data_IF_485638619495
#
_entry.id   IF_485638619495
#
_cell.length_a   1.000
_cell.length_b   1.000
_cell.length_c   1.000
_cell.angle_alpha   90.00
_cell.angle_beta   90.00
_cell.angle_gamma   90.00
#
_symmetry.space_group_name_H-M   'P 1'
#
loop_
_entity.id
_entity.type
_entity.pdbx_description
1 polymer ?
#
# COMPACT_ATOMS: atom_id res chain seq x y z
N UNK A 1 -6.57 19.71 19.71
CA UNK A 1 -5.82 20.84 19.17
C UNK A 1 -6.45 21.14 17.68
N UNK A 2 -6.54 22.04 16.74
CA UNK A 2 -7.21 21.50 15.17
C UNK A 2 -5.78 21.05 14.89
N UNK A 3 -6.27 19.86 13.34
CA UNK A 3 -5.26 19.68 12.40
C UNK A 3 -4.50 20.21 12.03
N UNK A 4 -3.39 20.42 11.95
CA UNK A 4 -2.50 21.26 10.78
C UNK A 4 -2.64 21.32 9.55
N UNK A 5 -3.03 19.87 8.95
CA UNK A 5 -3.89 19.18 7.79
C UNK A 5 -5.50 19.84 7.28
N UNK A 6 -5.61 21.11 6.05
CA UNK A 6 -6.85 21.49 5.76
C UNK A 6 -7.00 20.93 4.42
N UNK A 7 -7.95 19.99 4.41
CA UNK A 7 -8.53 19.54 3.15
C UNK A 7 -9.45 19.72 2.72
N UNK A 8 -9.39 20.28 1.04
CA UNK A 8 -10.57 20.40 0.09
C UNK A 8 -11.67 18.84 0.57
N UNK A 9 -12.71 19.78 -0.24
CA UNK A 9 -13.89 18.54 -0.64
C UNK A 9 -13.38 17.43 -1.33
N UNK A 10 -13.55 15.83 -0.82
CA UNK A 10 -13.19 15.13 -2.25
C UNK A 10 -14.12 15.44 -3.59
N UNK A 11 -13.06 14.98 -4.53
CA UNK A 11 -14.22 15.45 -5.70
C UNK A 11 -13.87 13.83 -6.99
N UNK A 12 -14.69 13.76 -7.39
CA UNK A 12 -14.77 11.88 -8.03
C UNK A 12 -14.23 12.64 -9.52
N UNK A 13 -12.90 11.99 -9.49
CA UNK A 13 -12.40 12.24 -11.07
C UNK A 13 -12.10 11.03 -11.71
N UNK A 14 -13.25 11.13 -12.89
CA UNK A 14 -13.34 10.16 -13.98
C UNK A 14 -12.17 10.18 -14.49
N UNK A 15 -12.04 9.16 -16.00
CA UNK A 15 -10.78 9.13 -17.16
C UNK A 15 -11.27 10.76 -17.65
N UNK A 16 -10.22 11.19 -18.43
CA UNK A 16 -10.22 12.28 -19.10
C UNK A 16 -10.77 11.73 -20.50
N UNK A 17 -11.02 10.82 -20.93
CA UNK A 17 -11.43 10.56 -22.50
C UNK A 17 -12.67 9.19 -21.72
N UNK A 18 -13.59 8.90 -23.21
CA UNK A 18 -14.44 8.26 -22.58
C UNK A 18 -13.51 6.44 -22.84
N UNK A 19 -13.81 5.41 -22.07
CA UNK A 19 -13.47 4.37 -22.13
C UNK A 19 -14.31 2.69 -22.32
N UNK A 20 -13.47 2.27 -22.32
CA UNK A 20 -14.63 0.60 -23.50
C UNK A 20 -15.74 0.28 -22.25
N UNK A 21 -16.09 0.72 -21.10
CA UNK A 21 -16.49 0.13 -20.32
C UNK A 21 -16.94 -0.88 -20.23
N UNK A 22 -18.25 -1.62 -19.83
CA UNK A 22 -18.48 -3.21 -19.41
C UNK A 22 -17.96 -3.78 -18.00
N UNK A 23 -17.89 -5.14 -17.95
CA UNK A 23 -17.97 -5.99 -16.75
C UNK A 23 -16.14 -6.22 -16.66
N UNK A 24 -15.43 -6.05 -15.76
CA UNK A 24 -14.02 -7.04 -15.55
C UNK A 24 -14.31 -8.26 -14.76
N UNK A 25 -14.25 -9.52 -15.12
CA UNK A 25 -14.51 -10.89 -13.95
C UNK A 25 -12.72 -10.66 -13.25
N UNK A 26 -13.10 -11.10 -12.13
CA UNK A 26 -11.89 -11.19 -10.86
C UNK A 26 -11.53 -12.67 -10.67
N UNK A 27 -10.12 -12.37 -10.73
CA UNK A 27 -9.78 -13.69 -10.48
C UNK A 27 -10.47 -14.36 -8.69
N UNK A 28 -10.13 -15.48 -8.71
CA UNK A 28 -10.22 -16.41 -7.24
C UNK A 28 -9.62 -15.00 -5.87
N UNK A 29 -8.46 -14.94 -6.42
CA UNK A 29 -7.68 -14.52 -5.20
C UNK A 29 -8.00 -13.26 -5.53
N UNK A 30 -8.24 -12.10 -6.27
CA UNK A 30 -8.50 -10.73 -6.12
C UNK A 30 -10.15 -10.72 -5.81
N UNK A 31 -10.78 -11.65 -5.37
CA UNK A 31 -12.22 -11.74 -4.90
C UNK A 31 -11.92 -12.00 -3.65
N UNK A 32 -11.23 -12.74 -3.15
CA UNK A 32 -10.68 -13.10 -1.67
C UNK A 32 -9.69 -11.53 -1.12
N UNK A 33 -9.48 -10.93 -1.58
CA UNK A 33 -8.85 -9.75 -1.75
C UNK A 33 -9.69 -8.19 -1.63
N UNK A 34 -10.77 -8.52 -2.11
CA UNK A 34 -11.85 -7.47 -1.74
C UNK A 34 -12.62 -7.24 -0.46
N UNK A 35 -12.42 -5.91 -0.59
CA UNK A 35 -12.71 -4.72 0.38
C UNK A 35 -11.98 -5.00 2.00
N UNK A 36 -10.01 -5.22 1.37
CA UNK A 36 -9.53 -5.38 2.35
C UNK A 36 -8.49 -3.61 1.53
N UNK A 37 -8.53 -2.92 2.39
CA UNK A 37 -7.96 -1.30 1.98
C UNK A 37 -6.92 -1.55 1.86
N UNK A 38 -5.93 -1.25 0.74
CA UNK A 38 -4.34 -1.40 1.31
C UNK A 38 -3.97 0.54 1.33
N UNK A 39 -3.01 1.15 1.67
CA UNK A 39 -2.92 2.15 1.97
C UNK A 39 -0.85 2.79 1.58
N UNK A 40 -1.10 3.48 0.55
CA UNK A 40 0.77 4.12 0.53
C UNK A 40 0.66 5.60 0.48
N UNK A 41 1.65 5.86 0.81
CA UNK A 41 2.44 7.05 1.48
C UNK A 41 3.27 7.65 0.73
N UNK A 42 3.70 8.65 -0.45
CA UNK A 42 4.97 8.66 -1.38
C UNK A 42 5.32 10.15 -0.83
N UNK A 43 6.42 10.38 -0.23
CA UNK A 43 7.09 11.15 0.73
C UNK A 43 8.11 12.25 -0.50
N UNK A 44 7.88 13.59 -1.01
CA UNK A 44 8.71 14.08 -1.70
C UNK A 44 9.23 15.15 -1.12
N UNK A 45 10.88 15.61 -1.69
CA UNK A 45 11.08 16.44 -1.07
C UNK A 45 11.90 17.43 -1.91
N UNK A 46 11.67 17.53 -2.77
CA UNK A 46 11.58 18.70 -3.83
C UNK A 46 10.15 18.95 -4.62
N UNK A 47 10.04 19.93 -4.53
CA UNK A 47 8.69 20.72 -4.74
C UNK A 47 8.23 20.38 -6.05
N UNK A 48 7.12 20.67 -7.37
CA UNK A 48 6.99 20.62 -8.15
C UNK A 48 5.50 21.93 -8.28
N UNK A 49 4.97 22.55 -9.54
CA UNK A 49 4.55 23.84 -9.34
C UNK A 49 3.09 22.70 -9.10
N UNK A 50 2.09 23.45 -8.84
CA UNK A 50 0.92 22.96 -8.35
C UNK A 50 0.55 21.20 -8.32
N UNK A 51 1.31 20.76 -7.64
CA UNK A 51 1.83 19.42 -7.40
C UNK A 51 -0.04 19.06 -6.77
N UNK A 52 -0.51 19.10 -6.48
CA UNK A 52 -1.92 18.81 -6.54
C UNK A 52 -3.09 18.58 -7.86
N UNK A 53 -2.99 19.85 -8.76
CA UNK A 53 -3.52 20.39 -9.94
C UNK A 53 -3.06 19.35 -10.71
N UNK A 54 -1.65 19.08 -11.36
CA UNK A 54 -0.39 18.42 -12.11
C UNK A 54 -0.93 16.59 -11.86
N UNK A 55 -0.66 16.28 -10.36
CA UNK A 55 -1.36 14.89 -10.25
C UNK A 55 -2.76 14.96 -10.66
N UNK A 56 -3.77 15.55 -10.22
CA UNK A 56 -5.09 15.18 -10.65
C UNK A 56 -5.25 15.38 -12.03
N UNK A 57 -4.82 16.37 -12.82
CA UNK A 57 -4.86 16.16 -14.65
C UNK A 57 -4.30 14.19 -15.08
N UNK A 58 -2.78 14.44 -14.21
CA UNK A 58 -2.27 13.14 -14.68
C UNK A 58 -2.94 11.63 -14.46
N UNK A 59 -3.45 11.63 -13.09
CA UNK A 59 -4.36 10.85 -12.73
C UNK A 59 -5.40 10.75 -13.58
N UNK A 60 -6.40 11.62 -13.82
CA UNK A 60 -7.44 11.33 -15.26
C UNK A 60 -7.16 10.95 -16.71
N UNK A 61 -5.99 11.20 -17.05
CA UNK A 61 -5.38 10.96 -18.15
C UNK A 61 -4.94 9.31 -18.05
N UNK A 62 -4.32 8.97 -16.77
CA UNK A 62 -3.95 7.42 -16.22
C UNK A 62 -5.53 6.60 -16.44
N UNK A 63 -6.54 7.15 -15.80
CA UNK A 63 -7.76 6.11 -15.89
C UNK A 63 -7.91 6.23 -17.00
N UNK A 64 -7.84 6.46 -18.56
CA UNK A 64 -7.82 5.93 -19.47
C UNK A 64 -7.66 4.38 -19.94
N UNK A 65 -5.80 4.69 -19.79
CA UNK A 65 -5.47 3.36 -20.16
C UNK A 65 -5.87 1.72 -19.13
N UNK A 66 -5.96 2.99 -17.84
CA UNK A 66 -6.52 1.98 -16.23
C UNK A 66 -7.85 2.07 -15.92
N UNK A 67 -8.56 1.91 -17.15
CA UNK A 67 -10.13 2.48 -16.88
C UNK A 67 -11.32 1.11 -15.56
N UNK A 68 -10.34 0.31 -15.46
CA UNK A 68 -11.26 -0.30 -14.35
C UNK A 68 -10.72 0.04 -12.98
N UNK A 69 -9.96 0.95 -12.80
CA UNK A 69 -9.77 1.70 -11.58
C UNK A 69 -10.55 2.49 -11.34
N UNK A 70 -11.56 3.28 -12.25
CA UNK A 70 -12.35 4.15 -12.30
C UNK A 70 -13.64 3.60 -12.19
N UNK A 71 -13.40 2.36 -12.05
CA UNK A 71 -14.89 1.28 -11.82
C UNK A 71 -15.38 1.63 -10.67
N UNK A 72 -16.15 0.42 -10.29
CA UNK A 72 -17.29 0.08 -8.97
C UNK A 72 -16.82 -1.57 -9.04
N UNK A 73 -17.06 -1.79 -7.60
CA UNK A 73 -17.46 -3.56 -6.88
C UNK A 73 -18.92 -3.70 -7.05
N UNK A 74 -19.14 -4.48 -8.51
CA UNK A 74 -20.48 -4.92 -8.67
C UNK A 74 -20.33 -6.65 -7.80
N UNK A 75 -21.90 -6.93 -7.30
CA UNK A 75 -21.93 -8.38 -6.72
C UNK A 75 -22.85 -8.86 -7.53
N UNK A 76 -22.57 -10.13 -8.03
CA UNK A 76 -23.72 -10.48 -8.75
C UNK A 76 -23.79 -12.14 -8.87
N UNK A 77 -24.90 -12.71 -9.39
CA UNK A 77 -25.07 -14.33 -9.23
C UNK A 77 -23.94 -15.10 -9.41
N UNK A 78 -23.12 -15.13 -10.32
CA UNK A 78 -21.41 -15.41 -10.62
C UNK A 78 -21.06 -15.24 -9.74
N UNK A 79 -20.86 -14.23 -8.49
CA UNK A 79 -19.97 -14.03 -8.20
C UNK A 79 -19.24 -12.21 -8.09
N UNK A 80 -18.18 -11.67 -7.76
CA UNK A 80 -17.73 -10.44 -7.54
C UNK A 80 -17.23 -10.12 -8.86
N UNK A 81 -17.34 -8.95 -9.55
CA UNK A 81 -16.71 -8.20 -10.89
C UNK A 81 -16.46 -6.52 -10.26
N UNK A 82 -15.91 -6.28 -11.45
CA UNK A 82 -15.63 -4.78 -11.44
C UNK A 82 -16.45 -4.48 -13.11
N UNK A 83 -17.42 -3.62 -12.15
CA UNK A 83 -18.41 -2.81 -12.99
C UNK A 83 -17.57 -1.45 -13.62
N UNK A 84 -16.94 -1.58 -15.14
CA UNK A 84 -16.44 -0.44 -15.17
C UNK A 84 -17.45 0.67 -15.93
N UNK A 85 -17.57 1.77 -15.01
CA UNK A 85 -18.53 2.87 -15.44
C UNK A 85 -18.04 4.00 -15.47
N UNK A 86 -16.53 4.13 -15.43
CA UNK A 86 -15.79 5.19 -15.23
C UNK A 86 -15.98 6.29 -14.74
N UNK A 87 -17.25 6.12 -13.36
CA UNK A 87 -17.60 7.15 -12.20
C UNK A 87 -16.24 7.97 -12.04
N UNK A 88 -14.88 6.96 -12.03
CA UNK A 88 -13.80 7.45 -11.47
C UNK A 88 -13.55 7.51 -10.17
N UNK A 89 -12.07 8.04 -9.59
CA UNK A 89 -11.77 7.95 -8.14
C UNK A 89 -11.35 9.02 -7.37
N UNK A 90 -11.97 8.92 -6.46
CA UNK A 90 -11.92 10.00 -5.22
C UNK A 90 -10.49 10.86 -5.19
N UNK A 91 -10.52 12.15 -5.29
CA UNK A 91 -9.36 12.76 -5.22
C UNK A 91 -9.27 14.21 -4.26
N UNK A 92 -8.42 13.81 -3.21
CA UNK A 92 -8.56 15.08 -1.86
C UNK A 92 -7.29 16.49 -2.27
N UNK A 93 -7.38 17.28 -2.18
CA UNK A 93 -6.36 18.35 -2.29
C UNK A 93 -6.29 18.81 -0.90
N UNK A 94 -4.82 18.79 -0.32
CA UNK A 94 -5.04 19.14 0.94
C UNK A 94 -3.62 20.09 1.37
N UNK A 95 -3.89 21.28 2.33
CA UNK A 95 -2.38 21.72 3.15
C UNK A 95 -2.04 21.68 4.13
N UNK A 96 -1.16 21.58 3.89
CA UNK A 96 -0.33 21.45 5.53
C UNK A 96 0.46 22.96 6.31
N UNK A 97 -0.01 23.43 7.17
CA UNK A 97 0.29 24.60 7.82
C UNK A 97 1.79 24.34 8.40
N UNK A 98 2.32 23.37 8.20
CA UNK A 98 3.97 23.26 9.06
C UNK A 98 4.33 22.80 7.78
N UNK A 99 5.93 22.78 7.70
CA UNK A 99 6.87 22.28 6.99
C UNK A 99 6.91 20.47 7.01
N UNK A 100 7.50 20.16 6.13
CA UNK A 100 7.45 18.58 6.00
C UNK A 100 8.20 17.67 6.88
N UNK A 101 9.30 18.86 7.60
CA UNK A 101 10.59 18.46 8.61
C UNK A 101 9.67 18.29 10.06
N UNK A 102 8.97 19.22 10.10
CA UNK A 102 8.18 20.13 11.62
C UNK A 102 6.86 18.79 11.69
N UNK A 103 6.57 17.96 10.23
CA UNK A 103 5.53 17.11 10.49
C UNK A 103 6.06 15.80 11.74
N UNK A 104 6.92 15.62 11.55
CA UNK A 104 7.78 14.38 12.10
C UNK A 104 6.96 12.71 11.54
N UNK A 105 6.85 12.59 10.43
CA UNK A 105 5.83 11.56 9.98
C UNK A 105 6.57 10.54 10.28
N UNK A 106 7.72 10.40 10.90
CA UNK A 106 8.67 8.61 10.86
C UNK A 106 8.71 8.94 12.34
N UNK A 107 8.72 9.95 13.42
CA UNK A 107 8.83 9.87 14.73
C UNK A 107 7.64 9.10 15.54
N UNK A 108 7.79 8.84 16.88
CA UNK A 108 6.94 8.36 17.64
C UNK A 108 5.89 8.91 17.71
N UNK A 109 5.78 10.32 17.93
CA UNK A 109 4.45 11.12 17.64
C UNK A 109 4.90 12.05 16.86
N UNK A 110 3.98 11.73 15.32
CA UNK A 110 4.37 12.86 14.64
C UNK A 110 3.30 14.24 14.50
N UNK A 111 3.63 15.25 13.97
CA UNK A 111 2.67 16.47 14.06
C UNK A 111 1.68 15.99 13.42
N UNK A 112 1.97 15.17 12.45
CA UNK A 112 0.95 15.19 11.16
C UNK A 112 0.63 13.69 11.33
N UNK A 113 -0.74 13.07 11.84
CA UNK A 113 -1.01 11.80 11.71
C UNK A 113 -0.72 11.01 10.22
N UNK A 114 -0.75 9.50 9.92
CA UNK A 114 -0.57 8.85 9.05
C UNK A 114 -2.10 9.21 8.21
N UNK A 115 -3.28 9.36 8.92
CA UNK A 115 -4.18 9.49 9.10
C UNK A 115 -4.81 10.37 8.45
N UNK A 116 -4.27 11.86 8.63
CA UNK A 116 -3.94 13.00 8.24
C UNK A 116 -3.78 13.67 6.56
N UNK A 117 -2.41 12.18 6.00
CA UNK A 117 -2.24 12.24 5.11
C UNK A 117 -3.20 11.33 3.52
N UNK A 118 -3.77 10.51 4.37
CA UNK A 118 -4.52 10.08 3.40
C UNK A 118 -6.12 10.34 3.78
N UNK A 119 -6.73 10.06 2.14
CA UNK A 119 -8.25 10.37 2.62
C UNK A 119 -8.98 9.61 3.41
N UNK A 120 -10.02 10.23 4.19
CA UNK A 120 -10.74 8.87 4.87
C UNK A 120 -11.95 8.62 4.21
N UNK A 121 -11.62 7.33 4.59
CA UNK A 121 -12.59 6.93 3.46
C UNK A 121 -14.25 6.69 4.11
N UNK A 122 -15.00 7.75 3.43
CA UNK A 122 -16.10 7.85 4.11
C UNK A 122 -17.36 6.84 3.08
N UNK A 123 -16.46 6.13 2.11
CA UNK A 123 -17.28 4.97 1.71
C UNK A 123 -17.82 3.69 2.60
N UNK A 124 -17.32 3.88 3.90
CA UNK A 124 -18.17 3.34 4.78
C UNK A 124 -19.55 3.34 4.81
N UNK A 125 -20.23 4.51 4.01
CA UNK A 125 -21.60 5.03 4.34
C UNK A 125 -22.51 5.19 2.80
N UNK A 126 -21.47 4.88 1.57
CA UNK A 126 -22.18 4.63 0.42
C UNK A 126 -22.09 3.07 -0.59
N UNK A 127 -23.29 2.91 -1.19
CA UNK A 127 -23.92 1.75 -1.44
C UNK A 127 -22.26 1.44 -2.33
N UNK A 128 -21.92 2.08 -3.26
CA UNK A 128 -20.72 1.88 -4.30
C UNK A 128 -19.75 2.70 -3.85
N UNK A 129 -18.53 2.60 -3.23
CA UNK A 129 -17.73 3.44 -3.15
C UNK A 129 -16.71 3.09 -4.21
N UNK A 130 -15.76 4.52 -4.74
CA UNK A 130 -14.51 4.28 -5.06
C UNK A 130 -13.57 3.49 -4.98
N UNK A 131 -13.02 2.52 -5.55
CA UNK A 131 -12.10 1.59 -5.81
C UNK A 131 -10.27 2.54 -5.51
N UNK A 132 -10.34 3.57 -5.36
CA UNK A 132 -9.32 4.21 -5.17
C UNK A 132 -9.57 5.54 -4.82
N UNK A 133 -8.35 6.02 -3.73
CA UNK A 133 -9.15 7.63 -3.47
C UNK A 133 -7.39 7.70 -3.24
N UNK A 134 -7.17 9.14 -3.81
CA UNK A 134 -5.85 9.60 -3.66
C UNK A 134 -6.19 11.36 -3.17
N UNK A 135 -4.78 11.54 -2.19
CA UNK A 135 -4.76 12.86 -1.39
C UNK A 135 -3.22 13.49 -2.03
N UNK A 136 -3.59 14.41 -2.30
CA UNK A 136 -1.99 15.38 -3.00
C UNK A 136 -2.03 16.28 -0.93
N UNK A 137 -1.50 16.11 -0.26
CA UNK A 137 -0.79 17.16 0.37
C UNK A 137 0.15 17.93 0.23
N UNK A 138 0.31 19.50 -0.07
CA UNK A 138 1.25 20.07 0.01
C UNK A 138 1.58 20.88 1.53
N UNK A 139 2.93 20.86 1.65
CA UNK A 139 3.31 21.66 3.10
C UNK A 139 3.89 22.91 2.67
N UNK A 140 3.78 23.68 3.74
CA UNK A 140 4.48 25.47 3.28
C UNK A 140 5.58 25.14 2.93
N UNK A 141 6.41 24.40 3.20
CA UNK A 141 7.91 24.44 2.19
C UNK A 141 7.82 23.60 1.15
N UNK A 142 6.69 23.91 0.27
CA UNK A 142 6.52 23.15 -1.29
C UNK A 142 6.81 21.90 -1.28
N UNK A 143 7.49 21.02 -0.15
CA UNK A 143 7.50 19.64 -0.38
C UNK A 143 5.97 18.92 -0.13
N UNK A 144 5.21 17.85 -0.48
CA UNK A 144 4.65 17.38 -0.90
C UNK A 144 4.57 15.41 -0.56
N UNK A 145 3.72 15.09 0.13
CA UNK A 145 3.15 13.92 0.22
C UNK A 145 1.78 13.19 -0.65
N UNK A 146 2.16 12.33 -1.71
CA UNK A 146 0.64 11.75 -1.80
C UNK A 146 -0.02 10.52 -1.17
N UNK A 147 -0.82 10.45 -0.83
CA UNK A 147 -2.11 9.49 -0.08
C UNK A 147 -2.31 8.77 -0.66
N UNK A 148 -2.36 7.30 -1.08
CA UNK A 148 -3.30 6.62 -1.84
C UNK A 148 -3.95 5.44 -1.06
N UNK A 149 -5.31 5.45 -1.46
CA UNK A 149 -5.93 4.36 -0.52
C UNK A 149 -6.44 3.47 -1.74
N UNK A 150 -6.62 2.04 -1.83
CA UNK A 150 -7.02 1.55 -2.78
C UNK A 150 -7.64 -0.20 -2.32
N UNK A 151 -8.92 -0.39 -2.52
CA UNK A 151 -9.48 -1.81 -2.97
C UNK A 151 -8.65 -2.90 -3.16
N UNK A 152 -7.70 -3.86 -2.05
CA UNK A 152 -6.51 -4.68 -2.82
C UNK A 152 -7.34 -5.51 -4.15
N UNK A 153 -8.29 -5.60 -4.29
CA UNK A 153 -9.09 -6.13 -5.43
C UNK A 153 -8.47 -5.94 -6.93
N UNK A 154 -8.62 -4.27 -6.93
CA UNK A 154 -8.21 -3.28 -8.40
C UNK A 154 -6.49 -3.88 -8.79
N UNK A 155 -6.17 -4.29 -8.01
CA UNK A 155 -3.86 -4.29 -8.04
C UNK A 155 -3.30 -4.71 -6.79
N UNK A 156 -2.28 -5.64 -6.74
CA UNK A 156 -1.71 -6.20 -5.74
C UNK A 156 -0.70 -4.31 -5.69
N UNK A 157 0.75 -4.43 -4.67
CA UNK A 157 1.93 -4.02 -4.92
C UNK A 157 2.61 -3.30 -6.23
N UNK A 158 2.85 -4.53 -6.86
CA UNK A 158 3.32 -4.23 -8.26
C UNK A 158 2.36 -3.68 -9.20
N UNK A 159 0.83 -3.95 -9.36
CA UNK A 159 0.01 -3.57 -10.24
C UNK A 159 -0.31 -1.86 -10.04
N UNK A 160 -0.26 -1.80 -8.36
CA UNK A 160 -0.54 -0.30 -8.26
C UNK A 160 1.17 0.36 -8.52
N UNK A 161 2.26 0.18 -8.21
CA UNK A 161 3.11 0.77 -8.63
C UNK A 161 3.10 0.91 -10.50
N UNK A 162 3.19 0.29 -10.92
CA UNK A 162 2.85 0.42 -11.99
C UNK A 162 1.96 1.59 -12.77
N UNK A 163 0.52 1.12 -11.99
CA UNK A 163 -0.32 2.52 -12.46
C UNK A 163 0.00 3.84 -11.93
N UNK A 164 0.81 4.00 -10.43
CA UNK A 164 1.19 5.46 -10.49
C UNK A 164 2.10 5.63 -10.92
N UNK A 165 3.12 4.94 -11.49
CA UNK A 165 4.13 5.00 -12.74
C UNK A 165 3.58 5.50 -13.82
N UNK A 166 2.60 5.35 -14.06
CA UNK A 166 1.72 5.72 -15.34
C UNK A 166 1.47 7.29 -15.53
N UNK A 167 0.96 7.29 -13.72
CA UNK A 167 0.08 8.66 -13.05
C UNK A 167 1.92 10.02 -13.21
N UNK A 168 2.84 9.27 -13.08
CA UNK A 168 3.49 10.56 -12.58
C UNK A 168 4.49 10.13 -14.16
N UNK A 169 4.40 9.60 -15.26
CA UNK A 169 4.62 9.48 -16.59
C UNK A 169 4.04 10.61 -17.01
N UNK A 170 2.44 10.70 -16.82
CA UNK A 170 1.76 11.82 -17.47
C UNK A 170 1.83 13.19 -16.57
N UNK A 171 2.13 13.49 -15.50
CA UNK A 171 2.43 14.49 -14.93
C UNK A 171 3.18 14.85 -14.94
N UNK A 172 4.67 14.36 -15.77
CA UNK A 172 5.71 14.57 -16.21
C UNK A 172 5.73 15.45 -17.80
N UNK A 173 4.42 15.31 -18.62
CA UNK A 173 4.45 15.48 -19.33
C UNK A 173 4.14 14.70 -20.71
N UNK A 174 4.39 13.15 -20.48
CA UNK A 174 4.35 11.96 -21.56
C UNK A 174 3.38 11.87 -22.36
N UNK A 175 3.21 11.84 -24.00
CA UNK A 175 2.41 11.98 -24.60
C UNK A 175 1.61 10.59 -24.66
N UNK A 176 2.56 9.84 -24.15
CA UNK A 176 2.04 7.89 -24.15
C UNK A 176 2.59 7.46 -22.99
N UNK A 177 2.42 6.08 -22.37
CA UNK A 177 3.17 5.27 -21.51
C UNK A 177 4.20 4.20 -22.12
N UNK A 178 5.48 4.55 -21.35
CA UNK A 178 6.05 3.60 -21.71
C UNK A 178 6.03 1.89 -21.46
N UNK A 179 5.29 1.86 -20.26
CA UNK A 179 4.53 0.99 -20.22
C UNK A 179 2.95 0.29 -20.28
N UNK A 180 2.35 -0.30 -21.32
CA UNK A 180 1.07 -0.08 -21.42
C UNK A 180 0.79 -1.48 -20.07
N UNK A 181 -0.73 -0.95 -19.86
CA UNK A 181 -1.37 -2.12 -19.06
C UNK A 181 -1.47 -3.40 -19.60
N UNK A 182 -0.95 -4.36 -18.94
CA UNK A 182 -1.16 -5.62 -19.39
C UNK A 182 -2.53 -6.13 -18.87
N UNK A 183 -3.31 -6.80 -19.49
CA UNK A 183 -4.48 -7.93 -19.03
C UNK A 183 -4.81 -9.23 -19.04
N UNK A 184 -4.54 -9.74 -18.62
CA UNK A 184 -4.44 -11.01 -19.07
C UNK A 184 -5.88 -11.59 -17.93
N UNK A 185 -7.02 -11.56 -19.40
CA UNK A 185 -8.35 -11.60 -18.77
C UNK A 185 -8.56 -13.45 -18.11
N UNK A 186 -7.77 -14.12 -18.89
CA UNK A 186 -7.84 -16.15 -18.97
C UNK A 186 -7.05 -16.69 -18.66
N UNK A 187 -5.72 -15.94 -18.33
CA UNK A 187 -4.69 -17.36 -18.78
C UNK A 187 -3.68 -16.98 -17.31
N UNK A 188 -4.04 -17.47 -16.22
CA UNK A 188 -3.86 -17.99 -14.96
C UNK A 188 -4.37 -19.05 -14.26
N UNK A 189 -3.64 -20.53 -13.89
CA UNK A 189 -4.48 -21.33 -12.92
C UNK A 189 -4.47 -20.42 -11.68
N UNK A 190 -5.82 -20.34 -11.34
CA UNK A 190 -6.10 -19.82 -10.14
C UNK A 190 -5.22 -20.52 -9.00
N UNK A 191 -5.10 -20.22 -8.02
CA UNK A 191 -4.14 -20.45 -6.51
C UNK A 191 -5.09 -21.66 -6.01
N UNK A 192 -4.09 -22.29 -5.18
CA UNK A 192 -4.72 -23.31 -4.76
C UNK A 192 -6.32 -22.99 -4.34
N UNK A 193 -7.28 -23.93 -4.00
CA UNK A 193 -8.08 -23.37 -3.05
C UNK A 193 -8.30 -23.64 -1.91
N UNK A 194 -6.89 -24.18 -1.00
CA UNK A 194 -6.46 -23.35 0.31
C UNK A 194 -6.09 -22.08 0.31
N UNK A 195 -5.18 -21.58 -0.42
CA UNK A 195 -4.63 -20.55 0.19
C UNK A 195 -5.73 -19.04 -0.59
N UNK A 196 -7.12 -19.44 -1.79
CA UNK A 196 -7.90 -18.84 -1.83
C UNK A 196 -8.76 -18.77 -0.04
N UNK A 197 -8.85 -19.91 0.66
CA UNK A 197 -9.74 -19.67 1.58
C UNK A 197 -8.74 -19.30 2.82
N UNK A 198 -7.64 -19.21 3.03
CA UNK A 198 -6.77 -18.45 4.03
C UNK A 198 -6.88 -17.72 3.82
N UNK A 199 -6.96 -16.68 2.58
CA UNK A 199 -6.90 -15.30 2.20
C UNK A 199 -8.48 -14.95 2.15
N UNK A 200 -9.24 -15.61 1.83
CA UNK A 200 -10.83 -14.76 2.55
C UNK A 200 -10.80 -14.81 3.65
N UNK A 201 -10.84 -16.10 4.71
CA UNK A 201 -10.77 -16.29 6.46
C UNK A 201 -10.08 -14.97 6.75
N UNK A 202 -8.67 -14.47 6.31
CA UNK A 202 -8.05 -13.34 7.03
C UNK A 202 -8.81 -11.98 6.47
N UNK A 203 -9.47 -12.17 5.20
CA UNK A 203 -10.18 -10.56 4.88
C UNK A 203 -11.48 -10.78 5.68
N UNK A 204 -12.34 -11.79 5.85
CA UNK A 204 -12.99 -11.75 7.13
C UNK A 204 -13.04 -11.91 8.94
N UNK A 205 -11.86 -11.70 9.17
CA UNK A 205 -11.73 -11.38 10.29
C UNK A 205 -11.69 -9.78 10.73
N UNK A 206 -12.08 -10.36 11.86
CA UNK A 206 -12.45 -8.46 12.91
C UNK A 206 -11.85 -7.69 12.48
N UNK A 207 -11.47 -6.57 12.44
CA UNK A 207 -10.38 -5.59 12.63
C UNK A 207 -9.95 -5.12 14.01
N UNK A 208 -8.93 -5.51 14.41
CA UNK A 208 -7.39 -5.09 15.60
C UNK A 208 -7.08 -3.24 15.48
N UNK A 209 -7.60 -3.28 16.93
CA UNK A 209 -7.14 -1.86 17.11
C UNK A 209 -5.66 -2.34 17.16
N UNK A 210 -4.38 -2.32 16.54
CA UNK A 210 -3.10 -2.09 16.55
C UNK A 210 -2.95 -0.89 15.36
N UNK A 211 -2.16 0.09 16.80
CA UNK A 211 -1.89 1.36 15.90
C UNK A 211 -0.59 0.92 15.24
N UNK A 212 -0.41 1.71 14.03
CA UNK A 212 0.81 2.15 13.17
C UNK A 212 2.07 2.82 13.78
N UNK A 213 2.60 2.03 13.41
CA UNK A 213 4.20 2.28 14.24
C UNK A 213 5.67 2.57 13.38
N UNK A 214 5.78 3.86 12.75
CA UNK A 214 7.06 3.79 12.01
C UNK A 214 7.92 3.61 12.84
N UNK A 215 9.00 2.78 12.45
CA UNK A 215 9.88 2.19 13.38
C UNK A 215 11.75 2.06 12.62
N UNK A 216 12.83 2.71 13.15
CA UNK A 216 13.86 2.51 12.25
C UNK A 216 14.44 1.34 12.69
N UNK A 217 15.25 0.06 12.00
CA UNK A 217 15.72 -0.88 12.36
C UNK A 217 16.72 -0.86 12.07
N UNK A 218 17.68 -0.42 12.71
CA UNK A 218 19.20 -0.19 12.73
C UNK A 218 20.20 -1.58 11.45
N UNK A 219 20.57 -1.09 10.96
CA UNK A 219 21.39 -1.82 9.96
C UNK A 219 22.10 -3.22 11.06
N UNK A 220 22.86 -2.38 11.88
CA UNK A 220 23.91 -3.33 12.71
C UNK A 220 22.89 -4.59 13.24
N UNK A 221 21.40 -4.40 13.71
CA UNK A 221 20.73 -5.63 13.59
C UNK A 221 20.40 -6.37 12.81
N UNK A 222 20.44 -6.34 11.60
CA UNK A 222 19.96 -7.13 10.57
C UNK A 222 21.49 -8.16 10.42
N UNK A 223 22.39 -7.17 10.43
CA UNK A 223 23.55 -8.37 10.20
C UNK A 223 24.29 -9.08 11.74
N UNK A 224 23.37 -9.11 12.50
CA UNK A 224 23.65 -10.06 13.95
C UNK A 224 23.08 -11.21 13.79
N UNK A 225 23.66 -11.75 12.68
CA UNK A 225 23.62 -13.44 12.39
C UNK A 225 25.58 -13.89 12.57
N UNK A 226 25.94 -14.22 12.83
CA UNK A 226 27.27 -14.78 13.36
C UNK A 226 27.44 -15.70 11.88
N UNK A 227 26.05 -16.44 11.60
CA UNK A 227 26.52 -17.79 10.88
C UNK A 227 26.32 -17.35 8.94
N UNK A 228 26.14 -15.94 8.69
CA UNK A 228 26.14 -15.41 7.72
C UNK A 228 27.18 -14.77 7.43
N UNK A 229 28.05 -14.05 8.67
CA UNK A 229 29.52 -13.38 8.53
C UNK A 229 30.76 -14.11 8.28
N UNK A 230 30.47 -15.47 8.37
CA UNK A 230 31.12 -16.57 7.89
C UNK A 230 30.84 -17.66 6.99
N UNK A 231 30.06 -17.57 6.08
CA UNK A 231 29.62 -18.32 5.27
C UNK A 231 29.96 -18.00 3.31
N UNK A 232 30.05 -18.69 2.79
CA UNK A 232 30.52 -18.61 1.95
C UNK A 232 29.19 -18.18 0.97
N UNK A 233 28.96 -17.17 -0.16
CA UNK A 233 27.74 -16.50 -0.81
C UNK A 233 27.20 -18.07 -1.44
N UNK A 234 27.91 -18.35 -1.88
CA UNK A 234 27.26 -20.12 -2.11
C UNK A 234 26.59 -20.53 -1.45
N UNK A 235 26.40 -20.58 -0.31
CA UNK A 235 25.66 -21.63 0.89
C UNK A 235 24.79 -20.72 1.43
N UNK A 236 24.88 -19.38 1.55
CA UNK A 236 23.34 -18.33 2.09
C UNK A 236 22.88 -18.73 0.72
N UNK A 237 23.41 -18.59 -0.88
CA UNK A 237 22.57 -18.84 -1.81
C UNK A 237 21.97 -20.00 -1.83
N UNK A 238 22.52 -21.23 -1.18
CA UNK A 238 21.73 -22.41 -1.22
C UNK A 238 20.79 -22.32 -0.20
N UNK A 239 21.34 -21.75 1.02
CA UNK A 239 19.54 -21.75 2.02
C UNK A 239 19.16 -20.87 1.69
N UNK A 240 19.19 -19.85 1.10
CA UNK A 240 17.37 -18.84 0.50
C UNK A 240 16.62 -20.25 -0.48
N UNK A 241 17.69 -20.51 -1.63
CA UNK A 241 16.79 -21.97 -2.11
C UNK A 241 16.12 -22.72 -1.69
N UNK A 242 16.92 -23.15 -0.68
CA UNK A 242 15.72 -24.35 0.23
C UNK A 242 14.98 -23.53 1.21
N UNK A 243 15.53 -22.44 1.86
CA UNK A 243 14.41 -21.62 2.35
C UNK A 243 13.00 -21.20 1.48
N UNK A 244 13.14 -20.85 0.35
CA UNK A 244 11.91 -20.72 -0.54
C UNK A 244 11.39 -21.95 -1.10
N UNK A 245 11.97 -23.25 -1.17
CA UNK A 245 11.27 -24.28 -1.54
C UNK A 245 10.89 -24.58 -0.59
N UNK A 246 10.90 -24.70 0.49
CA UNK A 246 10.17 -25.46 2.19
C UNK A 246 9.06 -24.12 2.10
N UNK A 247 9.01 -22.92 1.70
CA UNK A 247 7.76 -21.47 1.82
C UNK A 247 7.01 -21.88 0.93
N UNK A 248 7.19 -22.75 -0.52
CA UNK A 248 5.85 -22.92 -1.44
C UNK A 248 5.63 -24.52 -0.85
N UNK A 249 6.06 -25.24 -0.18
CA UNK A 249 5.56 -26.41 0.29
C UNK A 249 4.93 -26.31 1.51
N UNK A 250 5.08 -25.17 1.94
CA UNK A 250 4.46 -25.33 3.49
C UNK A 250 3.04 -24.33 3.49
N UNK A 251 3.35 -23.18 2.69
CA UNK A 251 2.18 -22.59 2.01
C UNK A 251 0.79 -23.46 1.59
N UNK A 252 1.27 -24.35 0.52
CA UNK A 252 0.30 -25.26 0.49
C UNK A 252 -0.89 -26.22 0.95
N UNK A 253 0.28 -26.91 1.67
CA UNK A 253 -0.20 -27.70 2.94
C UNK A 253 -1.12 -26.68 4.20
N UNK A 254 -0.18 -26.25 4.34
CA UNK A 254 -0.36 -25.25 5.79
C UNK A 254 -1.30 -24.04 5.23
N UNK A 255 -1.84 -24.04 4.45
CA UNK A 255 -2.88 -23.01 4.50
C UNK A 255 -4.17 -23.34 4.56
N UNK A 256 -4.24 -24.78 4.85
CA UNK A 256 -5.53 -25.08 5.40
C UNK A 256 -5.69 -25.45 6.72
N UNK A 257 -4.83 -25.62 7.54
CA UNK A 257 -4.58 -25.41 8.85
C UNK A 257 -4.58 -24.01 9.33
N UNK A 258 -3.71 -23.32 8.53
CA UNK A 258 -3.26 -21.67 9.12
C UNK A 258 -4.45 -20.95 8.89
N UNK A 259 -5.60 -21.34 7.97
CA UNK A 259 -7.31 -20.76 8.05
C UNK A 259 -7.80 -20.90 8.90
N UNK A 260 -7.52 -21.92 9.45
CA UNK A 260 -8.72 -22.88 10.78
C UNK A 260 -7.31 -21.65 12.12
N UNK A 261 -6.07 -21.56 12.40
CA UNK A 261 -5.57 -20.49 13.21
C UNK A 261 -6.17 -19.56 12.92
N UNK A 262 -6.19 -18.77 12.09
CA UNK A 262 -6.21 -17.54 11.77
C UNK A 262 -7.92 -16.94 12.25
N UNK A 263 -8.62 -17.99 11.95
CA UNK A 263 -9.97 -18.19 13.07
C UNK A 263 -9.32 -18.02 14.48
N UNK A 264 -8.80 -17.22 14.95
CA UNK A 264 -8.64 -16.94 16.43
C UNK A 264 -7.42 -16.38 16.56
N UNK A 265 -6.89 -15.61 15.80
CA UNK A 265 -5.57 -15.06 16.32
C UNK A 265 -6.24 -13.85 16.92
N UNK A 266 -6.36 -13.64 18.30
CA UNK A 266 -6.16 -12.14 19.19
C UNK A 266 -5.04 -11.99 19.63
N UNK A 267 -3.85 -13.26 19.78
CA UNK A 267 -2.63 -12.49 20.25
C UNK A 267 -1.76 -12.67 19.16
N UNK A 268 -0.37 -12.23 20.25
CA UNK A 268 0.85 -11.59 19.61
C UNK A 268 1.76 -13.23 18.64
N UNK A 269 0.65 -14.21 18.63
CA UNK A 269 1.28 -15.70 18.02
C UNK A 269 1.82 -15.70 16.94
N UNK A 270 1.01 -14.83 15.91
CA UNK A 270 1.71 -14.60 14.53
C UNK A 270 1.94 -13.04 14.08
N UNK A 271 3.33 -13.14 13.48
CA UNK A 271 3.19 -11.40 13.20
C UNK A 271 3.29 -12.06 11.01
N UNK A 272 2.77 -11.51 10.19
CA UNK A 272 2.81 -11.04 9.11
C UNK A 272 4.09 -10.32 8.56
N UNK A 273 5.35 -10.49 7.54
CA UNK A 273 6.63 -9.64 7.36
C UNK A 273 6.29 -9.57 5.70
N UNK A 274 6.08 -8.53 5.56
CA UNK A 274 5.99 -8.07 3.99
C UNK A 274 7.38 -6.76 3.61
N UNK A 275 7.94 -6.71 2.31
CA UNK A 275 8.83 -6.21 1.97
C UNK A 275 8.40 -5.51 0.88
N UNK A 276 8.36 -4.12 0.47
CA UNK A 276 7.96 -3.55 -0.36
C UNK A 276 8.73 -2.68 -1.11
N UNK A 277 9.79 -2.98 -1.12
CA UNK A 277 11.28 -2.61 -1.68
C UNK A 277 11.75 -2.57 -3.15
N UNK A 278 10.58 -3.68 -3.81
CA UNK A 278 11.04 -4.02 -5.14
C UNK A 278 9.46 -4.34 -5.81
N UNK A 279 8.69 -3.32 -5.22
CA UNK A 279 6.77 -3.18 -5.96
C UNK A 279 7.28 -2.11 -6.94
N UNK A 280 8.65 -1.21 -6.87
CA UNK A 280 8.72 -0.10 -8.01
C UNK A 280 8.13 0.95 -7.10
N UNK A 281 7.84 1.12 -6.16
CA UNK A 281 6.94 2.08 -5.34
C UNK A 281 8.15 3.32 -5.59
N UNK A 282 9.51 2.96 -5.50
CA UNK A 282 10.57 3.82 -5.42
C UNK A 282 10.83 5.03 -6.61
N UNK A 283 10.23 4.17 -7.65
CA UNK A 283 10.19 4.68 -8.98
C UNK A 283 9.01 5.78 -9.42
N UNK A 284 8.04 5.90 -8.76
CA UNK A 284 7.42 6.69 -8.86
C UNK A 284 7.58 8.24 -8.97
N UNK A 285 7.63 8.95 -10.28
CA UNK A 285 7.89 10.30 -10.14
C UNK A 285 6.83 10.70 -10.50
N UNK A 286 6.25 12.42 -9.85
CA UNK A 286 5.19 12.97 -10.26
C UNK A 286 5.97 14.44 -11.12
N UNK A 287 7.28 14.50 -11.14
CA UNK A 287 8.10 15.89 -11.50
C UNK A 287 8.67 16.16 -10.89
N UNK A 288 8.81 15.31 -9.52
CA UNK A 288 9.84 15.61 -8.58
C UNK A 288 11.35 14.73 -8.78
N UNK A 289 11.07 13.89 -9.00
CA UNK A 289 11.95 12.72 -8.83
C UNK A 289 11.08 11.47 -8.12
N UNK A 290 12.11 10.12 -8.01
CA UNK A 290 11.68 9.99 -6.95
C UNK A 290 11.34 10.28 -5.81
N UNK A 291 9.98 9.26 -4.79
CA UNK A 291 9.97 9.59 -3.03
C UNK A 291 10.99 9.53 -2.46
N UNK A 292 11.37 10.68 -1.50
CA UNK A 292 12.57 10.23 -0.42
C UNK A 292 12.61 8.97 0.66
N UNK A 293 10.72 8.47 0.54
CA UNK A 293 10.46 7.77 1.56
C UNK A 293 8.83 7.27 0.94
N UNK A 294 9.13 5.82 1.34
CA UNK A 294 7.52 4.92 0.80
C UNK A 294 7.17 4.83 2.15
N UNK A 295 5.63 4.85 2.77
CA UNK A 295 5.33 3.81 3.82
C UNK A 295 4.15 3.45 3.77
N UNK A 296 4.04 1.86 3.81
CA UNK A 296 2.59 1.36 3.65
C UNK A 296 2.08 1.09 4.96
N UNK A 297 0.55 1.41 4.97
CA UNK A 297 -0.24 1.16 5.88
C UNK A 297 -1.58 0.29 5.23
N UNK A 298 -2.58 -0.40 6.45
CA UNK A 298 -3.73 -1.05 6.10
C UNK A 298 -4.78 -0.15 7.17
N UNK A 299 -5.47 -0.05 6.25
CA UNK A 299 -7.65 0.57 6.82
C UNK A 299 -7.58 -0.15 7.89
N UNK A 300 -7.55 -1.42 7.35
CA UNK A 300 -8.02 -2.65 7.88
C UNK A 300 -6.65 -3.94 8.20
N UNK A 301 -6.73 -3.41 9.95
CA UNK A 301 -5.88 -4.31 10.53
C UNK A 301 -5.67 -5.76 10.92
N UNK A 302 -6.21 -6.58 9.77
CA UNK A 302 -6.90 -7.89 10.02
C UNK A 302 -5.34 -8.85 11.22
N UNK A 303 -4.52 -8.38 10.91
CA UNK A 303 -2.96 -9.20 11.74
C UNK A 303 -1.94 -8.42 12.31
N UNK A 304 -1.33 -8.76 12.88
CA UNK A 304 0.12 -8.22 13.48
C UNK A 304 1.09 -7.86 12.12
N UNK A 305 1.10 -7.04 12.08
CA UNK A 305 2.01 -6.88 10.35
C UNK A 305 3.35 -6.07 10.43
N UNK A 306 4.57 -6.25 9.81
CA UNK A 306 5.58 -5.29 9.63
C UNK A 306 5.59 -5.44 8.46
N UNK A 307 5.69 -4.38 7.53
CA UNK A 307 5.85 -4.05 6.36
C UNK A 307 7.20 -3.10 6.00
N UNK A 308 8.04 -3.61 5.71
CA UNK A 308 9.54 -2.99 5.31
C UNK A 308 8.99 -2.26 3.80
N UNK A 309 9.36 -0.81 4.07
CA UNK A 309 9.47 -0.03 3.23
C UNK A 309 10.72 1.15 3.16
N UNK A 310 10.61 1.98 2.36
CA UNK A 310 11.75 2.98 2.03
C UNK A 310 12.45 2.12 1.00
N UNK A 311 13.96 2.75 0.89
CA UNK A 311 14.69 2.88 -0.19
C UNK A 311 15.78 1.84 0.42
N UNK A 312 16.21 1.35 -0.36
CA UNK A 312 17.32 -0.20 0.30
C UNK A 312 18.97 0.58 0.02
N UNK A 313 18.87 1.62 0.08
CA UNK A 313 20.40 2.70 -0.18
C UNK A 313 20.81 3.58 1.36
N UNK A 314 19.76 4.04 1.71
CA UNK A 314 20.09 4.32 3.47
C UNK A 314 20.94 3.66 4.27
N UNK A 315 22.25 3.81 4.17
CA UNK A 315 22.86 3.04 5.23
C UNK A 315 22.65 3.58 6.64
N UNK A 316 21.76 3.79 7.04
CA UNK A 316 22.00 3.87 8.37
C UNK A 316 20.65 3.22 9.09
N UNK A 317 19.68 2.33 8.06
CA UNK A 317 18.93 1.23 8.93
C UNK A 317 17.76 0.78 7.84
N UNK A 318 16.92 0.02 8.09
CA UNK A 318 15.56 -0.61 7.59
C UNK A 318 14.48 0.06 8.19
N UNK A 319 13.98 0.70 7.14
CA UNK A 319 12.17 1.68 7.54
C UNK A 319 11.40 0.57 7.31
N UNK A 320 10.97 0.78 8.72
CA UNK A 320 9.46 -0.57 8.14
C UNK A 320 8.96 0.14 9.56
N UNK A 321 6.96 -0.50 8.67
CA UNK A 321 5.90 -0.23 9.41
C UNK A 321 5.41 -0.96 9.92
N UNK A 322 5.63 -0.30 11.35
CA UNK A 322 5.13 -1.84 12.48
C UNK A 322 3.16 -2.00 12.96
N UNK A 323 2.80 -2.83 12.94
CA UNK A 323 1.28 -2.75 13.01
C UNK A 323 0.99 -4.19 14.00
N UNK A 324 1.75 -4.23 14.83
CA UNK A 324 1.91 -5.52 15.65
C UNK A 324 1.72 -5.94 16.69
N UNK A 325 1.53 -4.52 17.68
CA UNK A 325 0.85 -4.45 18.87
C UNK A 325 -0.08 -3.35 19.25
N UNK A 326 -1.32 -3.91 20.10
CA UNK A 326 -2.21 -3.09 20.80
C UNK A 326 -1.51 -1.78 21.18
N UNK A 327 -3.04 -0.86 21.30
CA UNK A 327 -2.80 0.50 21.31
C UNK A 327 -2.22 0.63 23.15
N UNK A 328 -2.83 -0.31 23.83
CA UNK A 328 -2.26 -0.06 25.31
C UNK A 328 -0.69 -0.80 25.57
N UNK A 329 -0.07 -1.49 24.78
CA UNK A 329 1.35 -1.95 24.77
C UNK A 329 1.96 -1.47 23.83
N UNK A 330 1.91 -0.11 23.30
CA UNK A 330 2.00 0.90 21.99
C UNK A 330 3.90 1.20 22.83
N UNK A 331 3.45 2.30 23.58
CA UNK A 331 4.42 2.79 24.66
C UNK A 331 5.63 1.70 25.19
N UNK A 332 5.19 0.58 25.61
CA UNK A 332 6.28 -0.31 26.05
C UNK A 332 7.10 -0.87 25.19
N UNK A 333 6.41 -1.52 23.82
CA UNK A 333 7.01 -1.97 23.18
C UNK A 333 8.09 -0.73 22.29
N UNK A 334 7.81 0.69 22.13
CA UNK A 334 8.67 1.67 21.35
C UNK A 334 9.74 1.58 22.66
N UNK A 335 9.35 1.85 23.63
CA UNK A 335 10.73 1.85 24.91
C UNK A 335 11.45 0.45 24.76
N UNK A 336 11.03 -0.56 24.85
CA UNK A 336 12.51 -1.65 24.11
C UNK A 336 12.70 -1.40 23.25
N UNK A 337 12.01 -1.02 21.69
CA UNK A 337 12.94 -0.67 20.65
C UNK A 337 14.04 -0.05 20.53
N UNK A 338 13.68 1.25 21.85
CA UNK A 338 14.74 2.56 22.01
C UNK A 338 15.87 1.71 22.55
N UNK A 339 15.96 0.41 23.43
CA UNK A 339 16.80 0.03 24.06
C UNK A 339 17.71 -0.58 23.14
N UNK A 340 17.49 -0.85 21.43
CA UNK A 340 18.35 -1.62 20.47
C UNK A 340 18.67 -0.53 19.67
N UNK A 341 18.62 1.05 19.86
CA UNK A 341 19.16 1.97 19.16
C UNK A 341 20.56 2.52 20.03
#
# INVERSE_FOLDING_TARGET
>A
MSSPVTKSLPVLLGPSEATPGGTLLLTAMDTALASLPMVALFIFDRPIDQAAETIRRALSRALVPYYPVAGRLDGTAHGLTIACTGEGVAFVAALASCTLQDARLTEPRPAVSLEELTPTYAGQYTMDPPLLLMQVTEFSCGRFVVGVTWDHVIADGVGMAQFLQAVGEFARGSSSLSVAPVRLDYCHPDFPPPIISMTKALVSSSHNEFPSSYISVPVSFINLRPCLANGDILDLVRQVKEAKARVSYTFVNGAGEMGGRLRGTSGYDTLFVTSWWNLGFDDIDFGAGGPVQVVGDMKRKVLPSCILCGRKDKADGVAAMALCVREEHQEAFLAELRKLE
#
